data_IF_049576352055
#
_entry.id   IF_049576352055
#
_cell.length_a   1.000
_cell.length_b   1.000
_cell.length_c   1.000
_cell.angle_alpha   90.00
_cell.angle_beta   90.00
_cell.angle_gamma   90.00
#
_symmetry.space_group_name_H-M   'P 1'
#
loop_
_entity.id
_entity.type
_entity.pdbx_description
1 polymer ?
#
# COMPACT_ATOMS: atom_id res chain seq x y z
N UNK A 1 -13.58 7.80 0.93
CA UNK A 1 -12.66 6.82 1.68
C UNK A 1 -11.14 6.75 1.55
N UNK A 2 -10.56 6.60 2.60
CA UNK A 2 -9.01 6.79 2.57
C UNK A 2 -8.50 5.53 2.23
N UNK A 3 -7.30 5.52 1.74
CA UNK A 3 -6.24 3.78 1.29
C UNK A 3 -4.95 4.13 2.25
N UNK A 4 -4.71 2.45 2.44
CA UNK A 4 -3.48 2.36 2.48
C UNK A 4 -3.39 0.84 1.63
N UNK A 5 -1.91 0.96 1.43
CA UNK A 5 -1.50 -0.60 1.36
C UNK A 5 -0.15 -0.59 1.21
N UNK A 6 0.28 -1.81 0.54
CA UNK A 6 1.33 -2.42 0.43
C UNK A 6 2.40 -2.23 -1.11
N UNK A 7 3.36 -1.55 -1.31
CA UNK A 7 3.94 -1.39 -2.75
C UNK A 7 4.99 -2.05 -2.77
N UNK A 8 5.15 -2.94 -3.81
CA UNK A 8 6.14 -4.02 -3.77
C UNK A 8 5.35 -4.69 -5.27
N UNK A 9 6.84 -6.21 -5.48
CA UNK A 9 6.43 -6.37 -7.20
C UNK A 9 6.00 -7.75 -6.90
N UNK A 10 5.12 -8.20 -7.84
CA UNK A 10 4.79 -9.93 -7.49
C UNK A 10 4.56 -10.14 -6.15
N UNK A 11 3.24 -9.48 -5.56
CA UNK A 11 3.41 -9.70 -3.89
C UNK A 11 1.84 -9.80 -3.73
N UNK A 12 1.03 -10.20 -4.83
CA UNK A 12 -0.47 -10.51 -4.50
C UNK A 12 -0.56 -11.86 -3.60
N UNK A 13 0.19 -12.70 -3.12
CA UNK A 13 0.25 -13.59 -2.26
C UNK A 13 0.00 -12.91 -0.91
N UNK A 14 0.59 -11.90 -0.49
CA UNK A 14 0.74 -11.41 0.86
C UNK A 14 -0.69 -11.43 1.64
N UNK A 15 -0.61 -11.86 3.02
CA UNK A 15 -1.90 -11.54 4.03
C UNK A 15 -2.17 -10.45 4.52
N UNK A 16 -1.06 -9.19 3.97
CA UNK A 16 -1.32 -7.57 4.38
C UNK A 16 -2.44 -7.60 4.17
N UNK A 17 -3.17 -7.36 3.24
CA UNK A 17 -5.05 -7.16 3.03
C UNK A 17 -5.68 -7.33 4.08
N UNK A 18 -6.12 -9.16 4.47
CA UNK A 18 -7.04 -9.63 5.16
C UNK A 18 -6.83 -9.02 6.67
N UNK A 19 -5.69 -9.12 6.84
CA UNK A 19 -5.09 -8.83 8.49
C UNK A 19 -5.41 -7.12 8.55
N UNK A 20 -4.82 -6.11 7.53
CA UNK A 20 -5.56 -4.78 8.15
C UNK A 20 -6.54 -4.40 7.49
N UNK A 21 -7.63 -4.69 6.48
CA UNK A 21 -8.55 -4.67 6.66
C UNK A 21 -9.87 -5.10 7.83
N UNK A 22 -9.48 -6.35 8.21
CA UNK A 22 -9.89 -6.69 9.49
C UNK A 22 -9.89 -5.94 10.71
N UNK A 23 -8.55 -5.49 11.16
CA UNK A 23 -8.49 -4.67 12.27
C UNK A 23 -9.03 -3.00 11.51
N UNK A 24 -8.99 -2.32 10.62
CA UNK A 24 -9.77 -1.26 10.44
C UNK A 24 -10.84 -1.56 10.54
N UNK A 25 -12.01 -2.87 10.07
CA UNK A 25 -13.45 -3.09 10.29
C UNK A 25 -13.70 -3.05 11.70
N UNK A 26 -12.69 -4.34 12.48
CA UNK A 26 -12.94 -4.19 13.86
C UNK A 26 -13.10 -2.83 14.89
N UNK A 27 -11.70 -2.09 14.43
CA UNK A 27 -12.34 -0.55 15.10
C UNK A 27 -12.47 0.84 14.22
N UNK A 28 -13.72 0.21 13.45
CA UNK A 28 -14.46 0.98 12.95
C UNK A 28 -13.41 2.15 12.47
N UNK A 29 -12.11 2.38 11.91
CA UNK A 29 -11.06 2.71 11.09
C UNK A 29 -11.95 3.05 9.53
N UNK A 30 -12.35 4.52 9.11
CA UNK A 30 -12.67 4.18 7.52
C UNK A 30 -11.71 4.18 6.44
N UNK A 31 -10.99 3.19 6.31
CA UNK A 31 -9.33 3.06 5.92
C UNK A 31 -9.64 1.74 5.00
N UNK A 32 -9.37 1.32 4.27
CA UNK A 32 -9.28 0.28 3.15
C UNK A 32 -7.60 -0.04 2.68
N UNK A 33 -7.10 -1.06 3.41
CA UNK A 33 -5.82 -1.59 2.87
C UNK A 33 -5.89 -2.46 1.34
N UNK A 34 -5.03 -2.19 0.58
CA UNK A 34 -4.65 -2.27 -1.19
C UNK A 34 -3.30 -2.85 -0.80
N UNK A 35 -3.48 -3.99 -1.92
CA UNK A 35 -1.68 -3.99 -2.85
C UNK A 35 -1.72 -3.16 -4.11
N UNK A 36 -0.45 -2.78 -3.83
CA UNK A 36 0.51 -2.09 -4.99
C UNK A 36 1.22 -2.88 -5.71
N UNK A 37 1.13 -3.43 -6.82
CA UNK A 37 2.11 -4.27 -7.29
C UNK A 37 2.46 -3.45 -8.59
N UNK A 38 3.19 -2.57 -8.54
CA UNK A 38 4.11 -2.04 -9.99
C UNK A 38 5.29 -1.93 -10.00
N UNK A 39 5.47 -1.39 -11.10
CA UNK A 39 6.96 -1.58 -11.58
C UNK A 39 7.96 -0.85 -11.02
N UNK A 40 9.47 -1.06 -10.82
CA UNK A 40 10.38 0.12 -10.17
C UNK A 40 10.13 1.38 -10.50
N UNK A 41 9.88 1.40 -12.34
CA UNK A 41 9.79 2.63 -12.89
C UNK A 41 8.72 3.30 -12.44
N UNK A 42 7.69 3.04 -11.98
CA UNK A 42 6.53 3.52 -11.69
C UNK A 42 6.44 3.85 -10.21
N UNK A 43 7.27 3.57 -9.96
CA UNK A 43 7.55 3.61 -8.05
C UNK A 43 6.94 5.16 -7.19
N UNK A 44 8.30 6.08 -8.08
CA UNK A 44 8.48 7.58 -7.76
C UNK A 44 7.03 8.13 -8.18
N UNK A 45 6.90 8.07 -9.73
CA UNK A 45 5.21 8.72 -9.82
C UNK A 45 4.13 7.97 -9.15
N UNK A 46 4.11 6.86 -8.49
CA UNK A 46 2.94 6.44 -7.54
C UNK A 46 3.51 6.98 -5.99
N UNK A 47 4.41 7.29 -5.49
CA UNK A 47 5.10 7.96 -4.21
C UNK A 47 4.24 9.60 -4.59
N UNK A 48 4.62 10.61 -5.52
CA UNK A 48 4.03 11.44 -6.17
C UNK A 48 2.54 12.07 -5.97
N UNK A 49 1.92 10.43 -6.35
CA UNK A 49 0.18 10.50 -6.70
C UNK A 49 0.09 10.24 -5.12
N UNK A 50 0.17 9.75 -3.90
CA UNK A 50 -0.26 9.19 -3.15
C UNK A 50 -1.31 10.72 -2.59
N UNK A 51 -0.73 11.79 -2.51
CA UNK A 51 -2.19 12.82 -1.92
C UNK A 51 -3.41 12.81 -2.81
N UNK A 52 -2.62 12.64 -3.90
CA UNK A 52 -4.13 12.85 -5.05
C UNK A 52 -4.85 11.55 -4.62
N UNK A 53 -4.82 10.68 -4.34
CA UNK A 53 -5.22 9.49 -4.50
C UNK A 53 -6.09 9.22 -3.23
N UNK A 54 -6.14 9.85 -2.50
CA UNK A 54 -6.54 9.73 -0.74
C UNK A 54 -5.58 8.47 -0.18
N UNK A 55 -4.30 8.39 -0.83
CA UNK A 55 -3.27 7.25 0.14
C UNK A 55 -2.71 8.01 1.08
N UNK A 56 -3.18 7.57 2.33
CA UNK A 56 -2.44 7.96 3.56
C UNK A 56 -1.30 7.90 3.67
N UNK A 57 -0.84 6.31 3.65
CA UNK A 57 -0.01 6.13 3.51
C UNK A 57 0.28 4.50 3.41
N UNK A 58 1.77 4.01 2.75
CA UNK A 58 2.39 2.50 1.86
C UNK A 58 2.97 1.88 2.91
N UNK A 59 3.31 0.72 3.20
CA UNK A 59 4.28 -0.07 3.90
C UNK A 59 5.00 -0.23 2.29
N UNK A 60 6.03 -0.81 2.40
CA UNK A 60 6.96 -1.06 1.34
C UNK A 60 7.15 -2.37 1.47
N UNK A 61 7.54 -2.99 0.60
CA UNK A 61 7.98 -4.73 0.67
C UNK A 61 9.31 -4.96 -0.50
N UNK A 62 9.35 -6.24 -0.39
CA UNK A 62 10.60 -6.20 -1.82
C UNK A 62 10.24 -5.76 -3.07
N UNK A 63 10.65 -5.40 -3.77
CA UNK A 63 12.20 -5.24 -3.92
C UNK A 63 12.77 -3.71 -3.49
N UNK A 64 11.23 -2.91 -3.51
CA UNK A 64 11.08 -1.76 -3.45
C UNK A 64 11.89 -0.64 -2.08
N UNK A 65 12.30 -1.59 -0.45
CA UNK A 65 12.58 -1.06 0.06
C UNK A 65 13.98 -0.29 0.41
N UNK A 66 14.56 -1.13 -0.25
CA UNK A 66 16.18 -0.67 -0.58
C UNK A 66 15.93 0.28 -1.70
N UNK A 67 15.48 0.77 -2.52
CA UNK A 67 15.07 1.83 -3.48
C UNK A 67 14.77 2.98 -2.82
N UNK A 68 14.10 3.32 -1.98
CA UNK A 68 12.73 4.27 -1.37
C UNK A 68 13.70 5.26 0.30
N UNK A 69 14.47 4.05 0.97
CA UNK A 69 15.26 4.31 1.69
C UNK A 69 16.73 4.95 1.51
#
# INVERSE_FOLDING_TARGET
MNYSGLLGRNIQYTLSPPIHNEYYKKNNISLEYRIFDIRQSEVKKFLESLPSNNIVGVNVTIPYKEYII
#
